data_IF_521269403534
#
_entry.id   IF_521269403534
#
_cell.length_a   1.000
_cell.length_b   1.000
_cell.length_c   1.000
_cell.angle_alpha   90.00
_cell.angle_beta   90.00
_cell.angle_gamma   90.00
#
_symmetry.space_group_name_H-M   'P 1'
#
loop_
_entity.id
_entity.type
_entity.pdbx_description
1 polymer ?
#
# COMPACT_ATOMS: atom_id res chain seq x y z
N UNK A 1 23.94 14.86 0.45
CA UNK A 1 23.20 14.46 1.51
C UNK A 1 22.90 15.48 2.71
N UNK A 2 21.50 16.10 2.78
CA UNK A 2 21.46 16.89 3.76
C UNK A 2 21.14 17.06 5.33
N UNK A 3 22.32 15.78 5.74
CA UNK A 3 22.42 15.15 6.84
C UNK A 3 23.27 15.82 7.64
N UNK A 4 23.99 16.02 8.94
CA UNK A 4 25.10 16.37 9.19
C UNK A 4 26.31 15.20 9.29
N UNK A 5 27.29 15.60 8.80
CA UNK A 5 28.42 15.00 8.25
C UNK A 5 28.79 14.11 9.58
N UNK A 6 28.98 12.88 9.51
CA UNK A 6 29.63 11.62 10.50
C UNK A 6 30.93 11.53 10.05
N UNK A 7 32.37 11.89 11.10
CA UNK A 7 33.17 11.65 10.45
C UNK A 7 33.69 9.85 11.13
N UNK A 8 34.99 9.11 9.94
CA UNK A 8 35.42 7.98 10.22
C UNK A 8 34.71 6.91 9.93
N UNK A 9 33.39 6.83 9.01
CA UNK A 9 32.87 5.91 8.54
C UNK A 9 33.66 5.22 7.26
N UNK A 10 33.13 3.35 7.69
CA UNK A 10 33.75 3.13 6.95
C UNK A 10 32.63 2.42 6.24
N UNK A 11 32.28 2.10 4.88
CA UNK A 11 30.93 1.40 3.96
C UNK A 11 31.17 0.25 4.00
N UNK A 12 30.66 -0.60 5.13
CA UNK A 12 30.17 -2.23 5.00
C UNK A 12 28.93 -2.85 4.25
N UNK A 13 28.42 -2.25 3.37
CA UNK A 13 26.91 -2.51 2.87
C UNK A 13 26.60 -1.49 1.91
N UNK A 14 26.32 -1.33 0.68
CA UNK A 14 25.75 -0.68 0.05
C UNK A 14 23.87 -1.35 -0.37
N UNK A 15 23.17 -0.55 -0.38
CA UNK A 15 21.72 -1.13 -1.22
C UNK A 15 21.19 0.14 -1.75
N UNK A 16 20.96 -0.50 -3.07
CA UNK A 16 20.53 1.01 -4.11
C UNK A 16 18.98 0.42 -4.55
N UNK A 17 17.85 0.59 -3.74
CA UNK A 17 16.91 0.50 -3.82
C UNK A 17 15.88 1.48 -5.46
N UNK A 18 15.27 0.72 -6.27
CA UNK A 18 15.10 2.02 -7.11
C UNK A 18 13.45 1.66 -7.48
N UNK A 19 12.23 2.48 -7.47
CA UNK A 19 10.89 2.00 -7.96
C UNK A 19 10.40 3.17 -9.05
N UNK A 20 10.14 2.57 -10.11
CA UNK A 20 9.33 3.49 -11.19
C UNK A 20 8.27 2.81 -11.37
N UNK A 21 7.21 3.76 -11.91
CA UNK A 21 5.83 3.53 -12.18
C UNK A 21 5.75 3.81 -14.07
N UNK A 22 4.81 3.49 -14.42
CA UNK A 22 4.72 4.04 -15.94
C UNK A 22 3.02 3.41 -15.95
N UNK A 23 2.30 4.46 -16.58
CA UNK A 23 0.96 3.89 -17.10
C UNK A 23 1.02 3.81 -18.25
N UNK A 24 0.02 2.67 -18.90
CA UNK A 24 0.03 1.97 -19.46
C UNK A 24 -1.34 2.39 -20.54
N UNK A 25 -1.11 2.75 -22.02
CA UNK A 25 -2.17 3.20 -23.21
C UNK A 25 -3.41 2.04 -22.55
N UNK A 26 -3.69 1.01 -22.03
CA UNK A 26 -4.63 0.16 -21.75
C UNK A 26 -5.24 0.64 -20.30
N UNK A 27 -5.06 1.84 -19.75
CA UNK A 27 -5.21 1.59 -18.23
C UNK A 27 -4.91 1.24 -16.94
N UNK A 28 -3.84 0.30 -17.53
CA UNK A 28 -2.97 -0.51 -16.29
C UNK A 28 -1.95 0.58 -16.06
N UNK A 29 -1.22 0.23 -14.94
CA UNK A 29 0.60 0.39 -14.71
C UNK A 29 1.31 -0.67 -14.41
N UNK A 30 2.71 0.08 -14.95
CA UNK A 30 3.63 -1.27 -14.36
C UNK A 30 4.39 -0.07 -13.42
N UNK A 31 4.42 -1.38 -12.31
CA UNK A 31 5.38 -0.70 -11.30
C UNK A 31 6.43 -2.00 -11.31
N UNK A 32 7.82 -1.41 -11.66
CA UNK A 32 9.37 -1.94 -11.44
C UNK A 32 9.80 -1.65 -10.29
N UNK A 33 10.36 -2.78 -9.18
CA UNK A 33 11.74 -2.19 -8.31
C UNK A 33 12.42 -3.50 -8.91
N UNK A 34 13.72 -2.15 -8.44
CA UNK A 34 14.89 -2.98 -8.80
C UNK A 34 16.10 -3.02 -7.26
N UNK A 35 16.26 -4.59 -6.91
CA UNK A 35 17.55 -3.77 -5.62
C UNK A 35 18.85 -4.30 -6.40
N UNK A 36 19.73 -3.63 -5.84
CA UNK A 36 20.72 -4.08 -5.99
C UNK A 36 22.24 -3.54 -4.77
N UNK A 37 22.17 -5.05 -4.16
CA UNK A 37 22.96 -4.74 -2.98
C UNK A 37 24.88 -5.34 -3.06
N UNK A 38 25.60 -4.37 -2.80
CA UNK A 38 27.07 -4.37 -2.88
C UNK A 38 27.81 -4.35 -1.69
N UNK A 39 28.79 -4.41 -1.61
CA UNK A 39 29.70 -4.49 -0.77
C UNK A 39 31.18 -3.32 -1.00
N UNK A 40 31.60 -2.56 -0.27
CA UNK A 40 33.21 -1.84 -0.82
C UNK A 40 34.37 -2.55 -0.31
N UNK A 41 34.08 -4.12 -0.44
CA UNK A 41 35.15 -4.68 0.05
C UNK A 41 35.13 -6.07 -0.58
N UNK A 42 36.28 -6.75 -1.17
CA UNK A 42 35.90 -8.20 -1.69
C UNK A 42 35.74 -9.44 -0.53
N UNK A 43 34.52 -9.75 -1.15
CA UNK A 43 33.79 -11.12 -0.29
C UNK A 43 34.21 -12.23 -1.12
N UNK A 44 34.29 -13.33 -0.08
CA UNK A 44 34.58 -14.72 -0.47
C UNK A 44 33.03 -15.19 0.41
N UNK A 45 32.22 -15.60 -1.00
CA UNK A 45 30.98 -16.18 -1.02
C UNK A 45 31.35 -17.67 -0.57
N UNK A 46 30.18 -18.71 -0.13
CA UNK A 46 30.66 -19.73 -0.16
C UNK A 46 31.05 -20.55 -1.49
N UNK A 47 31.72 -21.51 -1.25
CA UNK A 47 32.40 -22.75 -2.37
C UNK A 47 33.47 -21.50 -2.87
N UNK A 48 34.24 -20.75 -2.67
CA UNK A 48 35.68 -20.10 -2.79
C UNK A 48 35.22 -19.24 -3.97
N UNK A 49 33.71 -18.74 -4.34
CA UNK A 49 33.67 -17.58 -5.66
C UNK A 49 33.78 -16.30 -4.56
N UNK A 50 34.78 -15.74 -5.56
CA UNK A 50 34.69 -14.17 -4.95
C UNK A 50 33.43 -13.49 -5.43
N UNK A 51 33.49 -12.23 -4.57
CA UNK A 51 32.78 -11.38 -5.52
C UNK A 51 33.55 -9.39 -4.96
N UNK A 52 34.21 -9.18 -5.93
CA UNK A 52 34.46 -7.98 -5.89
C UNK A 52 34.33 -6.60 -5.46
N UNK A 53 35.10 -5.69 -4.87
CA UNK A 53 34.04 -4.73 -4.21
C UNK A 53 33.39 -3.83 -5.23
N UNK A 54 32.25 -3.52 -5.20
CA UNK A 54 31.25 -3.05 -6.21
C UNK A 54 30.38 -4.01 -6.45
N UNK A 55 31.01 -5.33 -6.93
CA UNK A 55 30.19 -6.41 -8.04
C UNK A 55 29.10 -6.75 -6.93
N UNK A 56 27.30 -6.65 -7.76
CA UNK A 56 26.44 -6.90 -7.27
C UNK A 56 26.57 -8.14 -6.10
N UNK A 57 25.63 -8.64 -5.60
CA UNK A 57 25.83 -9.69 -4.49
C UNK A 57 24.19 -10.12 -4.46
N UNK A 58 23.27 -9.16 -4.31
CA UNK A 58 21.66 -8.99 -5.08
C UNK A 58 21.64 -8.39 -6.11
N UNK A 59 21.27 -8.61 -7.53
CA UNK A 59 20.64 -8.05 -8.51
C UNK A 59 19.40 -8.28 -8.49
N UNK A 60 18.42 -7.64 -8.32
CA UNK A 60 16.65 -8.58 -8.78
C UNK A 60 15.90 -7.86 -8.72
N UNK A 61 14.76 -7.86 -9.79
CA UNK A 61 13.44 -7.13 -10.49
C UNK A 61 12.83 -7.60 -10.07
N UNK A 62 11.59 -6.97 -9.83
CA UNK A 62 10.36 -7.38 -10.19
C UNK A 62 9.37 -6.02 -11.20
N UNK A 63 8.14 -6.67 -12.20
CA UNK A 63 7.73 -5.76 -12.71
C UNK A 63 5.99 -6.40 -11.87
N UNK A 64 5.63 -5.40 -11.39
CA UNK A 64 3.93 -5.93 -11.62
C UNK A 64 3.31 -4.53 -12.32
N UNK A 65 2.70 -5.75 -13.28
CA UNK A 65 1.26 -4.81 -13.91
C UNK A 65 0.08 -4.42 -13.01
N UNK A 66 -0.51 -3.59 -12.70
CA UNK A 66 -1.88 -3.54 -11.58
C UNK A 66 -3.21 -2.54 -12.15
N UNK A 67 -4.43 -2.57 -11.68
CA UNK A 67 -5.17 -1.86 -11.96
C UNK A 67 -5.65 -0.64 -10.96
N UNK A 68 -6.74 0.30 -11.90
CA UNK A 68 -6.78 1.72 -11.20
C UNK A 68 -7.26 1.34 -9.80
N UNK A 69 -7.35 0.31 -9.22
CA UNK A 69 -7.95 -0.86 -7.57
C UNK A 69 -6.26 -0.71 -6.81
N UNK A 70 -5.20 -1.08 -7.62
CA UNK A 70 -4.28 -1.20 -7.35
C UNK A 70 -4.07 -2.92 -6.90
N UNK A 71 -4.81 -3.78 -7.96
CA UNK A 71 -4.80 -5.26 -7.80
C UNK A 71 -3.68 -5.29 -8.79
N UNK A 72 -3.34 -6.52 -8.16
CA UNK A 72 -1.81 -7.39 -9.24
C UNK A 72 -2.55 -8.16 -10.64
N UNK A 73 -2.63 -7.76 -11.11
CA UNK A 73 -2.82 -8.52 -12.62
C UNK A 73 -1.78 -9.40 -13.46
N UNK A 74 -0.62 -9.22 -13.33
CA UNK A 74 0.42 -9.19 -13.20
C UNK A 74 1.70 -9.56 -12.67
N UNK A 75 2.68 -9.95 -12.80
CA UNK A 75 3.85 -10.11 -12.22
C UNK A 75 4.98 -10.75 -13.32
N UNK A 76 6.32 -10.34 -13.13
CA UNK A 76 7.50 -10.50 -13.17
C UNK A 76 8.48 -10.04 -12.72
N UNK A 77 9.65 -11.22 -12.31
CA UNK A 77 10.74 -11.33 -11.71
C UNK A 77 11.55 -11.82 -12.00
N UNK A 78 13.05 -11.10 -12.00
CA UNK A 78 14.25 -11.65 -11.97
C UNK A 78 15.42 -11.88 -11.29
N UNK A 79 16.79 -12.36 -11.30
CA UNK A 79 17.62 -12.31 -10.36
C UNK A 79 18.69 -12.53 -11.53
N UNK A 80 19.48 -11.20 -11.60
CA UNK A 80 20.90 -11.10 -12.48
C UNK A 80 22.11 -11.81 -11.35
N UNK A 81 21.45 -11.66 -9.85
CA UNK A 81 23.27 -11.82 -9.03
C UNK A 81 22.21 -12.24 -8.14
N UNK A 82 22.89 -13.36 -7.12
CA UNK A 82 22.56 -14.02 -5.96
C UNK A 82 23.70 -14.69 -5.51
N UNK A 83 24.03 -14.93 -4.14
CA UNK A 83 24.96 -15.23 -3.44
C UNK A 83 24.89 -17.12 -3.99
N UNK A 84 23.85 -17.61 -3.31
CA UNK A 84 23.42 -19.24 -3.22
C UNK A 84 22.21 -19.69 -4.28
N UNK A 85 23.12 -20.55 -4.85
CA UNK A 85 22.36 -21.62 -6.12
C UNK A 85 20.68 -21.60 -5.82
N UNK A 86 20.32 -21.72 -4.66
CA UNK A 86 18.74 -22.11 -4.53
C UNK A 86 18.15 -20.76 -4.50
N UNK A 87 18.37 -19.68 -4.57
CA UNK A 87 17.57 -18.21 -4.64
C UNK A 87 16.72 -18.35 -5.63
N UNK A 88 17.29 -18.63 -6.83
CA UNK A 88 16.02 -18.55 -8.15
C UNK A 88 14.50 -19.77 -7.86
N UNK A 89 14.61 -20.65 -7.12
CA UNK A 89 13.78 -21.62 -6.43
C UNK A 89 12.75 -20.43 -6.20
N UNK A 90 12.81 -19.29 -5.61
CA UNK A 90 11.74 -18.68 -4.94
C UNK A 90 11.14 -18.01 -6.29
N UNK A 91 11.13 -17.79 -7.34
CA UNK A 91 10.86 -17.34 -8.38
C UNK A 91 9.42 -17.56 -8.90
N UNK A 92 8.84 -19.04 -8.67
CA UNK A 92 7.90 -19.44 -9.33
C UNK A 92 6.75 -18.92 -8.05
N UNK A 93 6.99 -18.71 -6.61
CA UNK A 93 6.09 -18.30 -6.24
C UNK A 93 5.45 -17.06 -6.03
N UNK A 94 6.30 -15.95 -6.84
CA UNK A 94 5.89 -14.66 -6.98
C UNK A 94 4.83 -14.39 -7.77
N UNK A 95 4.14 -15.69 -8.38
CA UNK A 95 2.82 -16.00 -9.30
C UNK A 95 1.63 -15.35 -8.17
N UNK A 96 1.99 -16.06 -7.01
CA UNK A 96 0.88 -16.47 -6.16
C UNK A 96 0.54 -14.49 -5.32
N UNK A 97 1.04 -13.79 -6.45
CA UNK A 97 0.57 -12.34 -6.00
C UNK A 97 -0.51 -11.88 -6.91
N UNK A 98 -0.30 -12.58 -7.80
CA UNK A 98 -1.45 -11.96 -8.61
C UNK A 98 -3.18 -11.97 -8.08
N UNK A 99 -3.54 -11.11 -8.32
CA UNK A 99 -5.19 -11.11 -7.75
C UNK A 99 -4.99 -10.19 -5.94
N UNK A 100 -3.72 -10.33 -5.58
CA UNK A 100 -3.36 -9.68 -4.60
C UNK A 100 -3.26 -8.24 -4.53
N UNK A 101 -4.35 -7.29 -3.70
CA UNK A 101 -4.24 -5.88 -3.72
C UNK A 101 -3.29 -4.74 -3.23
N UNK A 102 -2.24 -4.09 -3.94
CA UNK A 102 -0.77 -3.33 -2.99
C UNK A 102 -1.60 -2.00 -2.59
N UNK A 103 -2.80 -2.32 -1.83
CA UNK A 103 -3.26 -1.15 -0.47
C UNK A 103 -3.46 -2.00 0.90
N UNK A 104 -5.00 -1.89 1.76
CA UNK A 104 -4.94 -2.17 2.88
C UNK A 104 -4.73 -3.96 2.64
N UNK A 105 -4.16 -4.37 3.60
CA UNK A 105 -3.84 -5.89 3.75
C UNK A 105 -2.46 -6.27 2.98
N UNK A 106 -1.89 -5.64 2.19
CA UNK A 106 -0.90 -5.94 1.09
C UNK A 106 0.16 -6.19 1.82
N UNK A 107 0.80 -6.10 3.37
CA UNK A 107 1.67 -7.01 4.10
C UNK A 107 0.87 -8.34 4.52
N UNK A 108 0.01 -8.47 4.95
CA UNK A 108 -0.24 -9.56 5.19
C UNK A 108 -0.66 -10.55 3.74
N UNK A 109 -0.90 -10.24 2.95
CA UNK A 109 -0.74 -11.12 1.51
C UNK A 109 0.33 -11.57 1.12
N UNK A 110 1.19 -10.65 1.38
CA UNK A 110 2.91 -10.91 1.10
C UNK A 110 3.29 -12.13 2.44
N UNK A 111 2.91 -12.14 3.29
CA UNK A 111 3.13 -13.31 4.35
C UNK A 111 2.63 -13.96 4.20
N UNK A 112 1.34 -14.55 3.30
CA UNK A 112 0.42 -15.43 4.01
C UNK A 112 0.73 -16.31 2.25
N UNK A 113 1.41 -15.79 1.22
CA UNK A 113 1.71 -16.35 -0.05
C UNK A 113 3.37 -16.67 0.04
N UNK A 114 4.08 -15.53 0.22
CA UNK A 114 5.62 -15.99 0.12
C UNK A 114 6.16 -15.79 1.54
N UNK A 115 5.95 -16.18 3.11
CA UNK A 115 6.42 -16.05 3.96
C UNK A 115 7.49 -17.26 3.87
N UNK A 116 8.12 -17.01 5.09
CA UNK A 116 9.16 -18.55 5.39
C UNK A 116 9.71 -18.40 4.56
N UNK A 117 9.85 -19.96 3.71
CA UNK A 117 10.60 -20.68 2.36
C UNK A 117 9.96 -20.45 1.27
N UNK A 118 8.61 -20.22 1.10
CA UNK A 118 7.85 -20.16 0.37
C UNK A 118 8.63 -18.67 -1.13
N UNK A 119 9.22 -17.72 -0.25
CA UNK A 119 9.98 -16.27 -0.83
C UNK A 119 11.10 -16.39 -0.53
N UNK A 120 11.61 -15.41 -1.22
CA UNK A 120 12.73 -14.69 -0.41
C UNK A 120 12.79 -13.44 0.07
N UNK A 121 13.16 -12.87 0.97
CA UNK A 121 13.76 -11.89 2.11
C UNK A 121 13.22 -10.79 1.52
N UNK A 122 14.56 -10.25 0.25
CA UNK A 122 15.04 -9.44 -0.73
C UNK A 122 13.39 -9.26 -1.26
N UNK A 123 12.82 -10.21 -2.37
CA UNK A 123 11.78 -9.74 -2.95
C UNK A 123 10.43 -9.63 -2.67
N UNK A 124 10.27 -10.24 -1.09
CA UNK A 124 9.18 -9.92 -0.10
C UNK A 124 9.40 -8.26 0.44
N UNK A 125 10.98 -7.94 1.01
CA UNK A 125 10.93 -6.43 0.76
C UNK A 125 10.76 -5.28 0.33
N UNK A 126 11.41 -5.72 -1.20
CA UNK A 126 10.42 -5.18 -2.52
C UNK A 126 9.75 -4.90 -2.88
N UNK A 127 8.58 -5.49 -2.64
CA UNK A 127 7.34 -5.82 -2.86
C UNK A 127 6.44 -5.04 -1.60
N UNK A 128 7.01 -5.11 -0.73
CA UNK A 128 6.30 -3.76 0.28
C UNK A 128 6.56 -2.85 0.28
N UNK A 129 7.53 -1.95 0.22
CA UNK A 129 7.76 -0.52 -0.52
C UNK A 129 7.06 -0.01 -1.88
N UNK A 130 7.42 -1.18 -2.95
CA UNK A 130 6.42 -1.18 -4.40
C UNK A 130 5.16 -0.68 -4.00
N UNK A 131 4.32 -1.14 -3.12
CA UNK A 131 3.02 -0.58 -2.86
C UNK A 131 2.96 0.90 -2.84
N UNK A 132 4.06 1.42 -1.87
CA UNK A 132 3.84 2.80 -1.68
C UNK A 132 3.89 4.10 -2.94
N UNK A 133 5.07 3.53 -3.97
CA UNK A 133 5.90 3.80 -5.18
C UNK A 133 4.18 4.02 -5.90
N UNK A 134 3.41 2.11 -6.08
CA UNK A 134 1.76 2.19 -6.75
C UNK A 134 0.64 3.27 -6.31
N UNK A 135 0.83 3.39 -5.11
CA UNK A 135 -0.58 4.12 -4.40
C UNK A 135 0.15 5.39 -5.23
N UNK A 136 1.44 6.24 -5.04
CA UNK A 136 1.44 7.27 -4.82
C UNK A 136 1.00 8.12 -6.89
N UNK A 137 1.76 6.64 -7.84
CA UNK A 137 1.75 6.67 -9.16
C UNK A 137 0.03 7.05 -9.55
N UNK A 138 -0.81 6.07 -9.19
CA UNK A 138 -2.12 5.80 -9.63
C UNK A 138 -3.29 7.13 -9.14
N UNK A 139 -3.24 8.14 -9.85
CA UNK A 139 -4.42 9.44 -9.65
C UNK A 139 -5.25 9.08 -8.87
N UNK A 140 -6.10 7.77 -9.47
CA UNK A 140 -7.45 7.15 -9.25
C UNK A 140 -7.82 6.72 -7.39
N UNK A 141 -6.16 6.99 -6.66
CA UNK A 141 -5.47 6.30 -5.85
C UNK A 141 -5.82 7.69 -4.40
N UNK A 142 -5.69 8.24 -5.78
CA UNK A 142 -6.06 10.06 -4.38
C UNK A 142 -7.67 10.82 -4.97
N UNK A 143 -8.47 10.00 -5.83
CA UNK A 143 -9.85 10.57 -6.26
C UNK A 143 -10.54 10.81 -4.85
N UNK A 144 -11.12 11.58 -4.83
CA UNK A 144 -12.38 11.97 -3.60
C UNK A 144 -13.53 10.66 -4.44
N UNK A 145 -13.32 10.50 -3.02
CA UNK A 145 -14.68 8.91 -3.58
C UNK A 145 -15.74 10.34 -3.31
N UNK A 146 -17.23 9.50 -4.35
CA UNK A 146 -18.21 10.58 -3.96
C UNK A 146 -19.25 10.40 -3.17
N UNK A 147 -18.62 10.38 -1.88
CA UNK A 147 -19.50 10.18 -0.83
C UNK A 147 -19.37 10.90 0.25
N UNK A 148 -19.77 11.14 1.50
CA UNK A 148 -18.77 11.75 2.72
C UNK A 148 -17.72 11.19 3.48
N UNK A 149 -17.13 10.69 2.63
CA UNK A 149 -15.52 9.57 3.18
C UNK A 149 -14.28 10.62 2.95
N UNK A 150 -13.37 11.00 3.78
CA UNK A 150 -11.98 11.59 3.29
C UNK A 150 -11.36 10.57 2.15
N UNK A 151 -10.44 11.34 1.29
CA UNK A 151 -9.82 9.83 0.72
C UNK A 151 -8.55 9.62 1.40
N UNK A 152 -8.09 8.09 0.61
CA UNK A 152 -7.48 7.53 1.54
C UNK A 152 -6.17 8.00 2.04
N UNK A 153 -5.82 9.30 1.24
CA UNK A 153 -4.32 9.56 2.06
C UNK A 153 -4.26 10.68 3.23
N UNK A 154 -5.53 10.93 3.60
CA UNK A 154 -5.99 11.86 4.69
C UNK A 154 -5.77 10.98 6.05
N UNK A 155 -5.00 11.59 7.08
CA UNK A 155 -4.61 11.31 8.24
C UNK A 155 -3.45 9.88 8.13
N UNK A 156 -2.73 9.66 6.75
CA UNK A 156 -2.16 8.61 6.54
C UNK A 156 -0.59 9.04 7.12
N UNK A 157 -0.31 10.38 7.21
CA UNK A 157 0.92 11.21 7.13
C UNK A 157 0.69 12.63 7.99
N UNK A 158 2.02 13.03 8.75
CA UNK A 158 2.03 14.59 9.19
C UNK A 158 1.52 15.79 8.51
N UNK A 159 1.75 15.92 7.34
CA UNK A 159 1.32 16.51 6.03
C UNK A 159 -0.23 16.31 6.02
N UNK A 160 -0.31 15.13 6.14
CA UNK A 160 -2.50 14.81 5.86
C UNK A 160 -3.15 14.57 6.97
N UNK A 161 -2.46 14.83 8.23
CA UNK A 161 -3.48 14.70 9.46
C UNK A 161 -4.67 15.92 9.40
N UNK A 162 -5.74 15.24 10.11
CA UNK A 162 -6.81 15.76 9.75
C UNK A 162 -7.25 17.02 10.65
N UNK A 163 -6.05 17.27 11.53
CA UNK A 163 -6.01 18.83 12.40
C UNK A 163 -4.79 19.74 11.83
N UNK A 164 -4.03 19.08 10.53
CA UNK A 164 -3.33 19.98 9.94
C UNK A 164 -3.69 20.42 9.21
N UNK A 165 -2.21 21.80 8.43
CA UNK A 165 -2.76 22.94 7.81
C UNK A 165 -3.03 22.26 6.41
N UNK A 166 -2.13 21.07 6.24
CA UNK A 166 -2.53 20.51 4.77
C UNK A 166 -3.93 20.12 4.48
N UNK A 167 -4.64 19.47 5.46
CA UNK A 167 -5.73 19.40 5.08
C UNK A 167 -7.08 20.17 5.40
N UNK A 168 -6.32 21.41 6.40
CA UNK A 168 -7.42 22.38 6.47
C UNK A 168 -7.09 23.68 5.25
N UNK A 169 -6.28 23.55 4.17
CA UNK A 169 -6.10 24.19 3.12
C UNK A 169 -7.04 23.24 1.82
N UNK A 170 -6.48 22.26 1.77
CA UNK A 170 -6.60 21.46 0.40
C UNK A 170 -8.40 20.61 0.58
N UNK A 171 -8.77 20.36 1.40
CA UNK A 171 -9.70 19.45 2.55
C UNK A 171 -10.54 20.21 3.41
N UNK A 172 -10.84 21.21 3.57
CA UNK A 172 -11.63 22.24 4.69
C UNK A 172 -12.97 21.27 5.37
N UNK A 173 -13.19 20.26 4.37
CA UNK A 173 -14.31 19.89 4.87
C UNK A 173 -14.00 18.16 5.58
N UNK A 174 -13.12 18.17 5.62
CA UNK A 174 -12.42 16.75 7.00
C UNK A 174 -12.09 17.22 7.91
N UNK A 175 -11.61 18.35 8.30
CA UNK A 175 -10.68 19.12 9.22
C UNK A 175 -11.65 18.22 10.26
N UNK A 176 -10.63 18.24 11.53
CA UNK A 176 -11.48 17.68 12.46
C UNK A 176 -11.69 16.27 12.51
N UNK A 177 -11.63 15.73 11.29
CA UNK A 177 -12.92 13.71 11.18
C UNK A 177 -12.00 12.96 11.69
N UNK A 178 -12.75 12.12 12.27
CA UNK A 178 -12.52 11.22 13.19
C UNK A 178 -13.11 9.53 11.82
N UNK A 179 -12.47 8.68 12.25
CA UNK A 179 -13.16 7.43 11.77
C UNK A 179 -14.54 7.05 12.55
N UNK A 180 -15.11 6.03 12.09
CA UNK A 180 -15.95 5.44 13.04
C UNK A 180 -15.81 4.39 13.58
N UNK A 181 -16.35 4.44 14.85
CA UNK A 181 -15.87 3.08 15.85
C UNK A 181 -15.51 1.78 14.70
N UNK A 182 -15.28 0.86 14.54
CA UNK A 182 -15.28 -0.60 14.13
C UNK A 182 -16.38 -1.36 14.83
N UNK A 183 -17.96 -1.24 14.26
CA UNK A 183 -18.62 -1.96 15.15
C UNK A 183 -20.37 -0.45 15.70
N UNK A 184 -20.29 0.71 15.08
CA UNK A 184 -21.47 1.34 15.38
C UNK A 184 -21.77 1.10 14.18
N UNK A 185 -23.13 0.30 14.30
CA UNK A 185 -23.80 0.47 13.31
C UNK A 185 -24.79 2.00 13.39
N UNK A 186 -24.83 2.63 12.43
CA UNK A 186 -25.60 3.84 12.66
C UNK A 186 -26.57 3.63 12.04
N UNK A 187 -27.63 3.87 13.09
CA UNK A 187 -29.13 3.86 13.47
C UNK A 187 -29.34 4.77 12.34
N UNK A 188 -30.28 5.04 11.26
CA UNK A 188 -30.77 6.58 10.48
C UNK A 188 -31.57 5.94 11.23
N UNK A 189 -31.97 6.86 12.82
CA UNK A 189 -33.16 6.99 12.93
C UNK A 189 -33.83 8.22 12.07
N UNK A 190 -34.76 7.89 11.26
CA UNK A 190 -35.63 9.30 10.63
C UNK A 190 -36.36 9.39 11.64
N UNK A 191 -36.28 10.64 11.87
CA UNK A 191 -37.04 11.79 12.62
C UNK A 191 -38.70 11.73 12.42
N UNK A 192 -39.51 11.06 12.57
CA UNK A 192 -40.60 11.33 12.54
C UNK A 192 -40.78 12.36 14.02
N UNK A 193 -41.31 13.77 12.91
CA UNK A 193 -41.80 14.64 13.89
C UNK A 193 -43.00 14.17 14.62
N UNK A 194 -43.19 13.98 15.97
CA UNK A 194 -44.42 14.37 16.67
C UNK A 194 -44.98 15.17 17.19
N UNK A 195 -46.14 15.53 16.51
CA UNK A 195 -46.92 17.37 16.85
C UNK A 195 -47.77 16.76 17.36
N UNK A 196 -47.88 16.69 18.94
CA UNK A 196 -49.08 16.61 19.93
C UNK A 196 -50.87 16.23 19.60
N UNK A 197 -51.58 15.57 20.80
CA UNK A 197 -52.40 15.49 20.86
C UNK A 197 -53.61 16.07 21.64
N UNK A 198 -54.37 16.27 21.10
CA UNK A 198 -55.89 17.15 21.95
C UNK A 198 -56.86 16.96 20.69
N UNK A 199 -57.38 15.81 20.62
CA UNK A 199 -59.18 16.14 20.84
C UNK A 199 -59.70 14.81 21.26
N UNK A 200 -60.80 14.55 22.34
CA UNK A 200 -61.64 13.89 23.02
C UNK A 200 -62.52 13.46 21.52
N UNK A 201 -62.89 11.61 22.13
CA UNK A 201 -64.11 11.24 21.46
C UNK A 201 -65.19 11.80 21.85
N UNK A 202 -66.19 12.20 21.04
CA UNK A 202 -67.23 12.51 21.65
C UNK A 202 -68.43 10.93 21.05
N UNK A 203 -68.84 10.74 21.54
CA UNK A 203 -69.97 9.64 21.37
C UNK A 203 -71.21 9.58 20.67
N UNK A 204 -71.04 9.30 19.80
CA UNK A 204 -72.65 9.48 19.17
C UNK A 204 -72.87 8.20 18.94
N UNK A 205 -74.36 7.97 18.89
CA UNK A 205 -74.83 6.72 19.17
C UNK A 205 -76.30 7.23 18.54
N UNK A 206 -76.76 6.34 17.23
CA UNK A 206 -77.98 6.19 16.68
C UNK A 206 -78.10 7.32 15.79
N UNK A 207 -78.44 6.99 14.22
CA UNK A 207 -79.42 6.72 13.57
C UNK A 207 -78.97 6.57 12.08
N UNK A 208 -79.89 5.32 11.69
CA UNK A 208 -81.52 5.37 10.63
C UNK A 208 -81.46 4.08 10.04
N UNK A 209 -82.48 3.59 9.87
CA UNK A 209 -82.83 3.26 8.99
C UNK A 209 -82.37 1.29 8.54
#
# INVERSE_FOLDING_TARGET
MPLSPVPNRVPKHLRDVRYRSFERADGLWDVEGELVDTKAYDLVLSGERKRKAGEPIHHMWIRCTIDTTLTVVAIEVAMDAHPLGECPLALPAMQKMVGCCMARGWRKAIEANLGSIEGCTHMRELLFNMATAAFQSVNQAFARPQSDQPPRHLGQCKGWDFNGKGVATMYPQFIGWQAPKPGSTGTTAVATTSANPADKPADDSANKV
#
